data_IF_918741428813
#
_entry.id   IF_918741428813
#
_cell.length_a   1.000
_cell.length_b   1.000
_cell.length_c   1.000
_cell.angle_alpha   90.00
_cell.angle_beta   90.00
_cell.angle_gamma   90.00
#
_symmetry.space_group_name_H-M   'P 1'
#
loop_
_entity.id
_entity.type
_entity.pdbx_description
1 polymer ?
#
# COMPACT_ATOMS: atom_id res chain seq x y z
N UNK A 1 14.75 25.86 5.47
CA UNK A 1 13.68 25.96 4.27
C UNK A 1 12.59 25.48 4.92
N UNK A 2 11.51 26.87 4.93
CA UNK A 2 9.87 26.39 5.24
C UNK A 2 9.57 25.38 4.21
N UNK A 3 8.98 24.42 4.61
CA UNK A 3 8.49 23.18 4.34
C UNK A 3 7.24 23.51 3.88
N UNK A 4 6.85 24.27 3.05
CA UNK A 4 5.14 24.44 2.60
C UNK A 4 4.23 23.42 1.94
N UNK A 5 3.94 22.38 2.87
CA UNK A 5 3.10 21.62 2.66
C UNK A 5 1.96 22.29 1.65
N UNK A 6 1.32 22.27 0.66
CA UNK A 6 0.08 22.75 -0.30
C UNK A 6 -0.52 22.30 -0.71
N UNK A 7 -2.07 21.78 0.06
CA UNK A 7 -3.09 20.92 -0.15
C UNK A 7 -3.55 21.34 -1.55
N UNK A 8 -3.92 20.80 -2.95
CA UNK A 8 -4.31 20.96 -4.20
C UNK A 8 -5.59 20.04 -4.59
N UNK A 9 -7.04 20.21 -4.62
CA UNK A 9 -8.28 19.34 -5.33
C UNK A 9 -7.93 19.67 -6.60
N UNK A 10 -8.01 18.95 -7.40
CA UNK A 10 -7.78 18.65 -9.02
C UNK A 10 -8.88 18.08 -10.19
N UNK A 11 -9.34 18.80 -10.46
CA UNK A 11 -9.99 18.15 -11.62
C UNK A 11 -9.78 18.31 -13.32
N UNK A 12 -9.41 19.58 -13.40
CA UNK A 12 -8.89 20.26 -14.92
C UNK A 12 -6.91 20.39 -14.95
N UNK A 13 -6.41 20.18 -15.62
CA UNK A 13 -5.10 20.69 -15.71
C UNK A 13 -4.84 22.13 -15.52
N UNK A 14 -5.68 23.17 -16.07
CA UNK A 14 -5.21 24.54 -15.40
C UNK A 14 -5.47 24.92 -14.37
N UNK A 15 -6.63 24.35 -13.55
CA UNK A 15 -6.95 24.15 -12.50
C UNK A 15 -5.86 23.76 -11.46
N UNK A 16 -4.86 22.38 -11.86
CA UNK A 16 -3.95 21.93 -11.63
C UNK A 16 -2.56 23.14 -11.14
N UNK A 17 -2.17 23.91 -12.34
CA UNK A 17 -1.19 24.75 -12.89
C UNK A 17 -1.49 25.83 -11.43
N UNK A 18 -3.09 26.77 -11.36
CA UNK A 18 -3.27 27.66 -11.19
C UNK A 18 -2.41 27.78 -9.67
N UNK A 19 -3.16 26.26 -9.12
CA UNK A 19 -2.82 25.72 -7.86
C UNK A 19 -1.54 25.63 -7.35
N UNK A 20 -0.56 24.91 -8.60
CA UNK A 20 0.92 24.95 -8.23
C UNK A 20 1.37 26.13 -8.70
N UNK A 21 1.25 26.78 -9.21
CA UNK A 21 2.04 28.63 -9.46
C UNK A 21 1.30 29.11 -8.01
N UNK A 22 0.77 29.06 -8.07
CA UNK A 22 -0.06 29.70 -6.39
C UNK A 22 1.42 29.04 -4.87
N UNK A 23 1.21 27.99 -5.29
CA UNK A 23 2.32 27.02 -4.79
C UNK A 23 3.71 27.52 -4.45
N UNK A 24 4.35 27.98 -5.87
CA UNK A 24 5.56 28.40 -6.26
C UNK A 24 6.46 27.54 -6.94
N UNK A 25 4.97 26.57 -7.64
CA UNK A 25 5.77 25.34 -8.28
C UNK A 25 6.59 25.41 -9.74
N UNK A 26 6.71 26.62 -10.09
CA UNK A 26 8.07 26.93 -11.08
C UNK A 26 9.34 26.75 -10.88
N UNK A 27 9.84 26.60 -9.46
CA UNK A 27 11.63 25.77 -9.11
C UNK A 27 11.12 24.27 -8.68
N UNK A 28 10.20 23.70 -9.37
CA UNK A 28 10.02 22.42 -8.72
C UNK A 28 11.17 21.89 -9.73
N UNK A 29 11.69 20.97 -9.26
CA UNK A 29 12.85 19.97 -9.96
C UNK A 29 12.86 18.33 -10.12
N UNK A 30 11.73 18.37 -9.14
CA UNK A 30 11.47 16.72 -8.62
C UNK A 30 9.98 16.15 -8.63
N UNK A 31 9.12 15.33 -9.07
CA UNK A 31 7.81 14.84 -8.81
C UNK A 31 7.36 14.02 -8.03
N UNK A 32 6.96 13.62 -7.19
CA UNK A 32 6.86 12.55 -6.70
C UNK A 32 5.18 12.12 -7.32
N UNK A 33 4.72 10.70 -7.54
CA UNK A 33 3.39 10.56 -7.86
C UNK A 33 3.56 9.02 -7.13
N UNK A 34 2.42 8.99 -6.49
CA UNK A 34 2.12 7.69 -5.62
C UNK A 34 0.22 8.17 -5.14
N UNK A 35 -0.15 8.61 -6.10
CA UNK A 35 -1.61 8.40 -5.73
C UNK A 35 -2.50 7.37 -7.03
N UNK A 36 -3.44 7.09 -6.32
CA UNK A 36 -4.55 6.57 -7.32
C UNK A 36 -5.74 6.53 -7.72
N UNK A 37 -6.44 6.31 -8.26
CA UNK A 37 -8.12 6.18 -7.78
C UNK A 37 -8.30 4.35 -8.30
N UNK A 38 -9.11 4.13 -7.42
CA UNK A 38 -9.19 2.52 -7.15
C UNK A 38 -10.72 2.43 -7.60
N UNK A 39 -10.99 1.09 -8.89
CA UNK A 39 -12.26 1.01 -9.42
C UNK A 39 -12.05 -0.21 -9.28
N UNK A 40 -13.66 -0.91 -9.47
CA UNK A 40 -13.67 -2.11 -9.50
C UNK A 40 -13.77 -2.76 -10.87
N UNK A 41 -13.65 -2.49 -12.31
CA UNK A 41 -13.71 -2.97 -13.63
C UNK A 41 -11.94 -2.49 -13.59
N UNK A 42 -11.61 -2.88 -14.27
CA UNK A 42 -9.85 -2.88 -15.12
C UNK A 42 -9.76 -1.90 -15.65
N UNK A 43 -10.68 -1.70 -16.91
CA UNK A 43 -10.22 -1.11 -17.86
C UNK A 43 -10.73 0.43 -17.53
N UNK A 44 -11.78 0.58 -16.49
CA UNK A 44 -11.90 1.78 -15.64
C UNK A 44 -10.57 2.22 -14.63
N UNK A 45 -10.68 1.35 -14.16
CA UNK A 45 -8.93 1.66 -13.49
C UNK A 45 -7.72 2.38 -14.09
N UNK A 46 -7.93 1.42 -15.44
CA UNK A 46 -6.36 1.71 -16.04
C UNK A 46 -7.18 3.19 -16.58
N UNK A 47 -7.85 3.74 -17.24
CA UNK A 47 -8.34 4.64 -17.72
C UNK A 47 -8.16 5.81 -17.01
N UNK A 48 -8.93 5.53 -15.62
CA UNK A 48 -8.81 6.90 -14.73
C UNK A 48 -7.07 6.86 -14.13
N UNK A 49 -6.54 6.23 -13.84
CA UNK A 49 -5.32 6.47 -13.19
C UNK A 49 -4.20 6.76 -14.35
N UNK A 50 -4.27 6.34 -15.74
CA UNK A 50 -3.60 7.25 -16.52
C UNK A 50 -4.34 8.73 -16.45
N UNK A 51 -5.42 8.89 -17.30
CA UNK A 51 -5.90 10.32 -16.78
C UNK A 51 -5.05 10.68 -15.57
N UNK A 52 -5.39 10.67 -14.14
CA UNK A 52 -4.81 11.27 -13.66
C UNK A 52 -3.40 11.54 -13.58
N UNK A 53 -2.74 10.61 -14.36
CA UNK A 53 -1.13 10.85 -14.42
C UNK A 53 -0.57 11.56 -15.34
N UNK A 54 -1.66 11.33 -16.29
CA UNK A 54 -1.70 12.28 -17.27
C UNK A 54 -1.01 13.34 -16.95
N UNK A 55 -2.75 14.03 -16.19
CA UNK A 55 -2.94 15.81 -16.38
C UNK A 55 -1.83 16.01 -15.16
N UNK A 56 -1.23 15.02 -14.23
CA UNK A 56 0.03 15.77 -13.45
C UNK A 56 0.91 15.75 -13.90
N UNK A 57 1.51 15.07 -15.00
CA UNK A 57 2.47 15.20 -15.77
C UNK A 57 2.65 16.68 -17.28
N UNK A 58 1.15 16.67 -16.94
CA UNK A 58 1.07 17.81 -18.50
C UNK A 58 0.98 19.12 -17.71
N UNK A 59 0.91 19.13 -15.98
CA UNK A 59 1.04 20.59 -15.39
C UNK A 59 2.01 20.36 -15.09
N UNK A 60 3.01 19.83 -14.92
CA UNK A 60 4.72 20.06 -14.48
C UNK A 60 5.38 20.15 -15.68
N UNK A 61 5.20 19.86 -16.55
CA UNK A 61 5.02 20.55 -17.99
C UNK A 61 4.77 21.79 -18.16
N UNK A 62 3.70 22.13 -18.06
CA UNK A 62 3.62 23.62 -18.40
C UNK A 62 3.88 24.63 -16.96
N UNK A 63 4.40 23.97 -16.12
CA UNK A 63 4.48 25.06 -14.72
C UNK A 63 6.29 25.32 -14.58
N UNK A 64 7.43 24.09 -14.95
CA UNK A 64 8.38 23.47 -14.88
C UNK A 64 8.87 23.09 -15.84
N UNK A 65 8.54 22.59 -16.97
CA UNK A 65 9.23 22.19 -17.93
C UNK A 65 10.41 22.03 -17.77
N UNK A 66 11.40 22.71 -18.17
CA UNK A 66 12.88 21.66 -18.55
C UNK A 66 13.30 22.02 -17.36
N UNK A 67 13.17 22.49 -16.54
CA UNK A 67 13.55 22.44 -14.65
C UNK A 67 13.13 20.78 -14.02
N UNK A 68 12.67 20.74 -14.63
CA UNK A 68 12.66 19.13 -13.73
C UNK A 68 13.75 17.75 -13.69
N UNK A 69 13.94 17.74 -13.23
CA UNK A 69 15.44 16.47 -13.40
C UNK A 69 14.54 15.69 -12.82
N UNK A 70 13.93 14.81 -11.93
CA UNK A 70 13.30 13.39 -12.10
C UNK A 70 11.88 13.68 -11.60
N UNK A 71 11.51 12.66 -12.46
CA UNK A 71 10.01 12.55 -11.93
C UNK A 71 10.05 10.92 -11.58
N UNK A 72 9.37 10.57 -10.27
CA UNK A 72 9.92 9.20 -9.44
C UNK A 72 7.98 8.84 -9.30
N UNK A 73 7.60 7.56 -10.17
CA UNK A 73 6.27 6.82 -9.90
C UNK A 73 6.65 6.13 -9.09
N UNK A 74 5.49 6.01 -7.90
CA UNK A 74 5.34 4.75 -7.43
C UNK A 74 4.44 3.39 -7.67
N UNK A 75 4.64 2.31 -8.29
CA UNK A 75 3.61 1.55 -8.50
C UNK A 75 3.58 0.85 -7.25
N UNK A 76 3.96 -0.70 -7.88
CA UNK A 76 3.87 -1.58 -6.36
C UNK A 76 3.67 -3.24 -6.78
N UNK A 77 3.76 -4.18 -6.13
CA UNK A 77 3.76 -5.28 -6.41
C UNK A 77 2.85 -6.28 -7.43
N UNK A 78 1.70 -5.31 -7.14
CA UNK A 78 0.31 -5.53 -8.44
C UNK A 78 1.21 -6.02 -10.05
N UNK A 79 2.19 -5.16 -9.79
CA UNK A 79 3.12 -5.25 -11.44
C UNK A 79 3.49 -6.76 -11.68
N UNK A 80 3.80 -7.57 -10.96
CA UNK A 80 3.80 -9.04 -10.78
C UNK A 80 2.69 -10.26 -10.26
N UNK A 81 1.97 -9.20 -10.45
CA UNK A 81 0.33 -9.96 -10.70
C UNK A 81 0.00 -10.58 -9.05
N UNK A 82 0.27 -10.02 -8.12
CA UNK A 82 0.02 -10.45 -6.65
C UNK A 82 -1.44 -10.02 -6.42
N UNK A 83 -2.56 -9.49 -6.97
CA UNK A 83 -3.70 -8.98 -7.52
C UNK A 83 -4.42 -10.12 -7.96
N UNK A 84 -3.77 -10.91 -8.53
CA UNK A 84 -4.68 -12.27 -9.90
C UNK A 84 -4.54 -13.58 -8.92
N UNK A 85 -2.70 -14.22 -8.80
CA UNK A 85 -2.62 -15.07 -8.52
C UNK A 85 -2.50 -15.89 -9.67
N UNK A 86 -2.02 -17.70 -8.94
CA UNK A 86 -2.26 -18.57 -10.06
C UNK A 86 -0.86 -18.33 -11.34
N UNK A 87 -1.32 -18.21 -12.58
CA UNK A 87 -0.44 -18.30 -13.70
C UNK A 87 -0.04 -16.79 -13.97
N UNK A 88 -0.78 -15.80 -12.83
CA UNK A 88 -0.11 -14.28 -13.51
C UNK A 88 1.02 -14.06 -12.53
N UNK A 89 1.54 -14.46 -11.35
CA UNK A 89 2.39 -14.48 -10.64
C UNK A 89 3.66 -14.82 -11.27
N UNK A 90 4.17 -13.77 -11.46
CA UNK A 90 5.78 -14.24 -11.80
C UNK A 90 6.84 -14.40 -10.83
N UNK A 91 7.73 -15.43 -11.42
CA UNK A 91 9.24 -15.76 -10.90
C UNK A 91 9.02 -15.34 -9.24
N UNK A 92 9.91 -15.98 -8.32
CA UNK A 92 9.64 -15.46 -7.17
C UNK A 92 11.26 -15.45 -7.11
N UNK A 93 12.70 -14.95 -6.10
CA UNK A 93 12.08 -13.37 -5.85
C UNK A 93 11.64 -12.77 -6.85
N UNK A 94 10.52 -11.79 -6.81
CA UNK A 94 10.27 -10.51 -8.04
C UNK A 94 11.67 -9.90 -8.23
N UNK A 95 11.88 -9.94 -9.24
CA UNK A 95 13.14 -8.99 -10.36
C UNK A 95 12.10 -8.37 -11.09
N UNK A 96 12.96 -6.42 -10.60
CA UNK A 96 12.07 -5.60 -11.76
C UNK A 96 11.94 -5.94 -13.29
N UNK A 97 13.05 -7.16 -13.60
CA UNK A 97 12.96 -7.57 -15.17
C UNK A 97 11.97 -8.94 -15.73
N UNK A 98 11.23 -8.87 -14.54
CA UNK A 98 10.11 -9.65 -15.00
C UNK A 98 9.17 -9.21 -16.02
N UNK A 99 8.52 -10.03 -16.90
CA UNK A 99 7.80 -9.88 -17.81
C UNK A 99 6.41 -8.99 -17.36
N UNK A 100 5.23 -8.43 -18.05
CA UNK A 100 4.44 -8.11 -17.59
C UNK A 100 3.75 -9.10 -17.51
N UNK A 101 2.03 -9.51 -16.85
CA UNK A 101 1.44 -10.59 -16.65
C UNK A 101 0.82 -10.29 -17.62
N UNK A 102 -0.14 -11.02 -18.30
CA UNK A 102 -1.43 -11.57 -19.07
C UNK A 102 -2.58 -10.33 -18.31
N UNK A 103 -3.15 -9.84 -19.68
CA UNK A 103 -4.46 -8.60 -19.04
C UNK A 103 -4.12 -7.02 -18.71
N UNK A 104 -4.95 -6.09 -18.41
CA UNK A 104 -4.45 -4.96 -17.97
C UNK A 104 -4.05 -4.92 -16.65
N UNK A 105 -3.17 -4.00 -16.71
CA UNK A 105 -2.86 -3.28 -14.98
C UNK A 105 -2.36 -1.80 -15.43
N UNK A 106 -2.85 -0.83 -14.32
CA UNK A 106 -2.67 0.58 -14.66
C UNK A 106 -1.09 0.81 -14.21
N UNK A 107 -0.67 0.04 -13.51
CA UNK A 107 0.55 0.39 -13.63
C UNK A 107 1.59 0.53 -15.00
N UNK A 108 1.68 -0.55 -16.12
CA UNK A 108 1.91 -0.28 -16.93
C UNK A 108 2.05 0.80 -18.05
N UNK A 109 0.61 0.89 -18.21
CA UNK A 109 0.18 2.32 -18.89
C UNK A 109 1.10 3.51 -18.21
N UNK A 110 0.66 3.82 -17.05
CA UNK A 110 1.71 4.59 -16.37
C UNK A 110 3.94 4.60 -16.63
N UNK A 111 3.82 3.22 -16.32
CA UNK A 111 4.98 3.20 -16.72
C UNK A 111 5.79 3.39 -18.04
N UNK A 112 4.69 3.12 -19.34
CA UNK A 112 4.88 3.57 -20.54
C UNK A 112 4.34 4.97 -20.40
N UNK A 113 3.44 5.65 -20.24
CA UNK A 113 3.47 7.09 -20.42
C UNK A 113 4.65 7.76 -19.58
N UNK A 114 5.04 8.00 -18.81
CA UNK A 114 6.30 7.96 -17.83
C UNK A 114 7.58 8.26 -18.67
N UNK A 115 7.78 6.94 -19.34
CA UNK A 115 9.03 6.67 -20.13
C UNK A 115 9.14 7.71 -21.63
N UNK A 116 7.67 7.98 -22.05
CA UNK A 116 7.32 8.62 -23.11
C UNK A 116 7.93 10.27 -22.88
N UNK A 117 7.33 10.66 -21.72
CA UNK A 117 6.99 12.29 -21.19
C UNK A 117 8.58 12.14 -21.18
N UNK A 118 9.40 11.40 -19.81
CA UNK A 118 10.89 11.36 -20.06
C UNK A 118 11.82 11.96 -21.03
N UNK A 119 11.31 10.69 -22.05
CA UNK A 119 12.11 10.96 -23.22
C UNK A 119 11.80 12.56 -24.62
N UNK A 120 10.41 12.58 -24.32
CA UNK A 120 10.01 14.11 -24.84
C UNK A 120 10.15 15.38 -24.20
N UNK A 121 10.50 15.27 -22.79
CA UNK A 121 11.18 16.57 -21.94
C UNK A 121 12.17 16.47 -20.90
N UNK A 122 13.10 15.51 -21.83
CA UNK A 122 14.42 15.00 -21.25
C UNK A 122 14.61 15.10 -19.62
N UNK A 123 13.35 14.30 -19.31
CA UNK A 123 13.74 14.45 -17.87
C UNK A 123 14.01 12.99 -17.34
N UNK A 124 14.75 12.76 -15.89
CA UNK A 124 15.22 11.10 -15.39
C UNK A 124 13.94 10.91 -14.99
N UNK A 125 13.68 9.68 -15.07
CA UNK A 125 12.11 8.70 -14.15
C UNK A 125 12.80 7.86 -13.10
N UNK A 126 12.41 7.78 -12.30
CA UNK A 126 12.52 6.25 -11.35
C UNK A 126 10.88 5.62 -10.63
N UNK A 127 11.21 4.34 -10.95
CA UNK A 127 10.11 3.78 -10.55
C UNK A 127 10.22 2.81 -9.43
N UNK A 128 9.56 2.99 -8.77
CA UNK A 128 9.69 1.85 -7.20
C UNK A 128 8.39 1.23 -7.05
N UNK A 129 8.85 -0.18 -6.85
CA UNK A 129 7.32 -1.41 -6.79
C UNK A 129 7.60 -1.66 -5.25
N UNK A 130 6.86 -0.88 -4.26
CA UNK A 130 6.93 -1.33 -2.73
C UNK A 130 5.97 -2.54 -2.47
N UNK A 131 5.86 -3.13 -1.51
CA UNK A 131 4.80 -4.16 -1.52
C UNK A 131 4.00 -3.61 0.37
N UNK A 132 3.71 -4.11 0.56
CA UNK A 132 2.32 -3.94 2.08
C UNK A 132 3.22 -2.97 2.66
N UNK A 133 2.55 -1.56 2.45
CA UNK A 133 3.25 -0.16 2.71
C UNK A 133 2.63 -0.48 4.64
N UNK A 134 3.84 -0.10 5.20
CA UNK A 134 3.40 0.01 6.90
C UNK A 134 3.25 1.58 7.10
N UNK A 135 2.43 2.12 7.71
CA UNK A 135 2.73 3.73 7.70
C UNK A 135 1.44 4.34 7.99
N UNK A 136 1.26 5.09 9.12
CA UNK A 136 -0.03 5.91 9.68
C UNK A 136 -0.13 7.35 9.21
N UNK A 137 -1.38 6.88 8.26
CA UNK A 137 -2.15 8.22 7.20
C UNK A 137 -3.67 7.88 7.45
N UNK A 138 -4.15 9.06 7.77
CA UNK A 138 -5.73 9.51 7.65
C UNK A 138 -6.13 9.53 6.22
N UNK A 139 -7.02 8.55 5.58
CA UNK A 139 -7.49 7.97 4.58
C UNK A 139 -6.78 8.21 2.85
N UNK A 140 -6.02 7.36 3.40
CA UNK A 140 -5.31 6.41 2.45
C UNK A 140 -6.00 4.97 1.78
N UNK A 141 -6.20 4.69 0.38
CA UNK A 141 -6.89 3.73 0.07
C UNK A 141 -6.68 1.88 0.43
N UNK A 142 -5.42 1.88 0.91
CA UNK A 142 -4.46 0.84 1.78
C UNK A 142 -4.10 1.17 2.96
N UNK A 143 -4.58 0.37 4.06
CA UNK A 143 -4.02 0.67 5.18
C UNK A 143 -3.99 -0.90 6.48
N UNK A 144 -3.27 -1.45 5.80
CA UNK A 144 -2.98 -2.85 6.11
C UNK A 144 -2.86 -2.66 7.71
N UNK A 145 -1.62 -1.83 8.25
CA UNK A 145 -1.78 -1.77 9.78
C UNK A 145 -3.11 -1.17 10.79
N UNK A 146 -3.66 -0.16 10.09
CA UNK A 146 -4.91 0.31 10.57
C UNK A 146 -5.78 -0.53 11.34
N UNK A 147 -6.21 -0.93 9.96
CA UNK A 147 -7.22 -2.39 10.09
C UNK A 147 -7.27 -3.45 10.94
N UNK A 148 -5.50 -3.82 10.99
CA UNK A 148 -5.13 -4.61 11.58
C UNK A 148 -5.33 -4.42 13.05
N UNK A 149 -4.73 -3.01 13.50
CA UNK A 149 -5.31 -2.65 15.25
C UNK A 149 -6.27 -2.36 15.38
N UNK A 150 -7.72 -2.17 14.60
CA UNK A 150 -8.62 -2.02 14.91
C UNK A 150 -9.25 -3.31 15.16
N UNK A 151 -8.75 -4.50 14.80
CA UNK A 151 -8.98 -5.96 14.58
C UNK A 151 -8.46 -6.39 16.46
N UNK A 152 -7.18 -5.78 16.30
CA UNK A 152 -6.73 -6.70 17.63
C UNK A 152 -7.07 -5.75 18.76
N UNK A 153 -7.72 -4.31 18.45
CA UNK A 153 -8.54 -3.66 19.70
C UNK A 153 -9.58 -4.29 20.04
N UNK A 154 -10.36 -4.65 18.86
CA UNK A 154 -11.62 -5.37 19.37
C UNK A 154 -11.53 -6.36 20.16
N UNK A 155 -10.72 -7.65 19.38
CA UNK A 155 -9.91 -8.83 20.12
C UNK A 155 -10.25 -8.95 21.33
N UNK A 156 -9.37 -7.15 22.00
CA UNK A 156 -9.14 -7.14 22.93
C UNK A 156 -9.64 -6.51 24.54
N UNK A 157 -10.83 -5.59 23.86
CA UNK A 157 -11.93 -5.12 24.42
C UNK A 157 -12.80 -6.46 24.40
N UNK A 158 -13.46 -7.29 23.99
CA UNK A 158 -13.83 -9.22 23.90
C UNK A 158 -12.54 -9.98 24.96
N UNK A 159 -11.93 -9.63 25.09
CA UNK A 159 -11.13 -10.70 25.96
C UNK A 159 -10.97 -11.78 25.11
N UNK A 160 -10.85 -11.80 23.87
CA UNK A 160 -10.38 -13.14 23.05
C UNK A 160 -9.17 -13.10 22.53
N UNK A 161 -8.33 -14.32 22.49
CA UNK A 161 -6.68 -14.01 21.46
C UNK A 161 -7.54 -13.78 19.82
N UNK A 162 -5.98 -13.40 19.75
CA UNK A 162 -5.90 -12.73 18.28
C UNK A 162 -5.71 -13.37 17.39
N UNK A 163 -6.60 -14.21 16.70
CA UNK A 163 -7.03 -15.58 15.59
C UNK A 163 -6.75 -14.67 14.14
N UNK A 164 -5.86 -15.86 13.91
CA UNK A 164 -5.13 -15.24 12.22
C UNK A 164 -6.52 -15.62 11.20
N UNK A 165 -6.58 -14.98 10.51
CA UNK A 165 -8.31 -14.78 9.31
C UNK A 165 -7.62 -15.55 8.14
N UNK A 166 -6.44 -15.56 7.91
CA UNK A 166 -5.94 -16.04 6.27
C UNK A 166 -5.48 -17.30 7.29
N UNK A 167 -4.48 -18.57 5.62
CA UNK A 167 -4.74 -19.23 5.66
C UNK A 167 -3.33 -19.92 6.04
N UNK A 168 -3.25 -21.18 6.18
CA UNK A 168 -2.12 -22.03 6.64
C UNK A 168 -0.65 -21.66 5.48
N UNK A 169 -0.82 -21.46 4.64
CA UNK A 169 0.31 -21.32 3.40
C UNK A 169 0.95 -19.92 3.51
N UNK A 170 -0.26 -19.19 3.74
CA UNK A 170 0.43 -17.44 3.65
C UNK A 170 0.85 -17.63 5.19
N UNK A 171 0.37 -18.06 6.48
CA UNK A 171 0.77 -18.04 7.36
C UNK A 171 2.26 -18.71 7.74
N UNK A 172 3.20 -19.81 7.07
CA UNK A 172 3.85 -19.89 6.88
C UNK A 172 4.74 -19.42 5.46
N UNK A 173 5.04 -18.19 4.87
CA UNK A 173 4.88 -17.64 4.01
C UNK A 173 5.52 -16.60 4.11
N UNK A 174 6.70 -16.29 3.35
CA UNK A 174 7.66 -14.41 3.76
C UNK A 174 7.07 -14.19 2.66
N UNK A 175 7.01 -12.78 3.26
CA UNK A 175 5.71 -11.67 2.58
C UNK A 175 6.93 -10.59 2.95
N UNK A 176 7.13 -9.65 2.22
CA UNK A 176 7.77 -8.41 1.99
C UNK A 176 6.65 -7.32 2.44
N UNK A 177 7.69 -6.34 3.55
CA UNK A 177 6.44 -5.61 4.17
C UNK A 177 7.32 -3.97 3.44
N UNK A 178 6.89 -2.73 2.98
CA UNK A 178 7.38 -1.57 3.01
C UNK A 178 7.04 -0.92 3.95
N UNK A 179 7.91 -0.19 5.12
CA UNK A 179 7.96 1.07 5.82
C UNK A 179 7.77 2.25 5.07
N UNK A 180 6.54 2.70 5.23
CA UNK A 180 6.62 4.12 4.57
C UNK A 180 7.45 5.25 4.41
N UNK A 181 8.48 5.47 6.10
CA UNK A 181 9.36 6.02 5.94
C UNK A 181 10.57 5.74 4.77
N UNK A 182 11.03 4.58 4.99
CA UNK A 182 11.79 4.39 4.47
C UNK A 182 11.76 3.72 2.96
N UNK A 183 10.57 3.80 2.49
CA UNK A 183 10.18 3.88 0.69
C UNK A 183 10.60 5.32 0.69
N UNK A 184 9.81 6.10 1.48
CA UNK A 184 10.25 7.73 1.05
C UNK A 184 11.63 8.16 0.89
N UNK A 185 12.09 7.06 1.92
CA UNK A 185 13.54 7.88 1.70
C UNK A 185 14.78 7.77 0.58
N UNK A 186 14.02 6.25 0.22
CA UNK A 186 14.56 5.36 -1.14
C UNK A 186 14.51 6.49 -2.11
N UNK A 187 12.83 6.72 -2.26
CA UNK A 187 12.74 7.22 -3.15
C UNK A 187 13.19 8.57 -3.50
N UNK A 188 13.51 9.62 -2.49
CA UNK A 188 14.74 11.02 -2.11
C UNK A 188 15.35 10.04 -2.75
N UNK A 189 16.12 9.47 -1.84
CA UNK A 189 17.60 8.65 -2.59
C UNK A 189 17.85 8.88 -3.93
N UNK A 190 16.76 7.89 -4.43
CA UNK A 190 17.19 7.35 -6.35
C UNK A 190 16.75 8.13 -7.14
N UNK A 191 15.76 9.10 -6.63
CA UNK A 191 15.80 10.32 -7.55
C UNK A 191 16.81 11.53 -7.88
N UNK A 192 17.29 11.89 -6.57
CA UNK A 192 18.58 12.64 -6.33
C UNK A 192 20.33 11.95 -6.46
N UNK A 193 20.04 10.30 -6.64
CA UNK A 193 21.15 9.83 -6.76
C UNK A 193 21.33 10.53 -8.28
N UNK A 194 22.74 10.88 -9.00
CA UNK A 194 23.53 10.93 -9.86
C UNK A 194 23.96 9.24 -10.39
N UNK A 195 23.66 8.47 -9.83
CA UNK A 195 24.29 7.32 -10.88
C UNK A 195 23.22 6.70 -11.42
N UNK A 196 22.02 7.20 -10.94
CA UNK A 196 20.87 6.25 -11.08
C UNK A 196 19.80 7.34 -12.42
N UNK A 197 19.92 6.45 -13.39
CA UNK A 197 18.51 7.27 -14.65
C UNK A 197 18.05 6.67 -15.34
N UNK A 198 17.00 6.34 -15.48
CA UNK A 198 15.82 5.97 -15.70
C UNK A 198 15.86 4.81 -15.43
N UNK A 199 15.37 4.42 -13.98
CA UNK A 199 15.95 2.97 -13.33
C UNK A 199 14.22 3.15 -12.61
N UNK A 200 14.25 1.12 -12.62
CA UNK A 200 12.98 0.88 -12.02
C UNK A 200 13.38 -0.05 -10.76
N UNK A 201 13.20 0.02 -9.59
CA UNK A 201 13.72 -0.81 -8.23
C UNK A 201 12.36 -1.25 -7.50
N UNK A 202 12.95 -2.41 -6.89
CA UNK A 202 11.53 -2.65 -6.18
C UNK A 202 12.04 -2.03 -4.53
N UNK A 203 11.39 -1.61 -3.43
CA UNK A 203 11.63 -1.42 -2.11
C UNK A 203 10.93 -1.57 -1.33
N UNK A 204 11.28 -3.06 -0.33
CA UNK A 204 10.61 -3.28 0.64
C UNK A 204 11.66 -3.48 2.08
N UNK A 205 11.63 -3.77 3.50
CA UNK A 205 12.33 -3.53 3.75
C UNK A 205 13.74 -4.57 4.59
N UNK A 206 13.80 -5.27 3.35
CA UNK A 206 15.11 -5.69 3.34
C UNK A 206 15.16 -7.05 3.84
N UNK A 207 14.58 -7.40 5.18
CA UNK A 207 14.67 -8.46 5.93
C UNK A 207 13.36 -9.37 5.56
N UNK A 208 13.46 -10.80 5.92
CA UNK A 208 12.97 -12.28 5.68
C UNK A 208 11.79 -12.65 6.87
N UNK A 209 10.99 -11.95 6.65
CA UNK A 209 9.61 -11.98 7.67
C UNK A 209 8.96 -12.99 7.43
N UNK A 210 8.62 -14.55 8.00
CA UNK A 210 7.12 -15.31 7.74
C UNK A 210 6.46 -14.35 8.52
N UNK A 211 5.28 -14.82 8.34
CA UNK A 211 3.83 -13.66 8.78
C UNK A 211 3.66 -14.39 10.19
N UNK A 212 4.01 -15.55 10.17
CA UNK A 212 3.57 -16.13 11.80
C UNK A 212 4.72 -15.68 12.31
N UNK A 213 5.80 -14.89 12.22
CA UNK A 213 6.78 -13.77 13.19
C UNK A 213 5.87 -12.86 13.06
N UNK A 214 5.61 -12.39 11.82
CA UNK A 214 5.03 -10.87 12.25
C UNK A 214 3.34 -11.43 13.13
N UNK A 215 3.13 -12.11 12.63
CA UNK A 215 1.25 -11.91 14.26
C UNK A 215 2.03 -12.59 15.41
N UNK A 216 2.63 -13.06 16.02
CA UNK A 216 3.25 -13.22 17.07
C UNK A 216 3.80 -12.01 17.62
N UNK A 217 4.72 -10.89 17.24
CA UNK A 217 4.98 -9.50 17.35
C UNK A 217 3.86 -8.61 17.56
N UNK A 218 2.53 -9.04 16.93
CA UNK A 218 1.62 -8.04 17.42
C UNK A 218 0.86 -8.99 18.06
N UNK A 219 0.26 -9.70 18.65
CA UNK A 219 0.70 -10.78 19.64
C UNK A 219 0.83 -9.62 20.58
N UNK A 220 2.34 -10.06 20.77
CA UNK A 220 3.10 -9.20 21.83
C UNK A 220 2.65 -7.86 21.97
N UNK A 221 2.80 -7.00 21.11
CA UNK A 221 2.82 -5.88 20.86
C UNK A 221 1.17 -5.28 21.80
N UNK A 222 0.38 -5.95 22.16
CA UNK A 222 -1.17 -5.63 22.10
C UNK A 222 -0.89 -6.63 23.47
N UNK A 223 -0.40 -7.26 23.49
CA UNK A 223 -0.70 -7.92 25.15
C UNK A 223 -1.43 -9.32 25.05
N UNK A 224 -1.63 -9.80 23.96
CA UNK A 224 -2.24 -11.10 23.96
C UNK A 224 -1.21 -12.12 24.43
N UNK A 225 -2.04 -12.98 25.11
CA UNK A 225 -1.08 -14.35 25.41
C UNK A 225 -1.13 -14.99 23.89
N UNK A 226 -0.14 -15.84 23.94
CA UNK A 226 -0.07 -16.67 22.42
C UNK A 226 -1.51 -17.31 22.30
N UNK A 227 -1.85 -17.56 20.80
CA UNK A 227 -2.57 -18.09 20.64
C UNK A 227 -2.02 -18.94 19.45
N UNK A 228 -1.67 -20.57 19.77
CA UNK A 228 -2.14 -21.21 18.52
C UNK A 228 -2.74 -21.50 17.85
N UNK A 229 -2.48 -21.13 16.55
CA UNK A 229 -3.52 -20.94 15.37
C UNK A 229 -4.33 -22.38 14.78
N UNK A 230 -5.07 -22.98 15.12
CA UNK A 230 -5.64 -23.94 14.25
C UNK A 230 -6.35 -23.21 12.96
N UNK A 231 -5.91 -24.02 11.39
CA UNK A 231 -6.49 -23.56 10.38
C UNK A 231 -7.35 -24.47 9.73
N UNK A 232 -8.67 -23.90 9.25
CA UNK A 232 -9.39 -24.51 8.61
C UNK A 232 -9.24 -24.41 6.79
N UNK A 233 -7.93 -24.23 6.44
CA UNK A 233 -7.88 -24.11 4.63
C UNK A 233 -8.55 -25.05 3.78
N UNK A 234 -9.49 -25.34 3.18
CA UNK A 234 -9.57 -26.09 2.23
C UNK A 234 -8.45 -27.18 1.64
N UNK A 235 -9.16 -28.35 1.59
CA UNK A 235 -7.76 -29.37 1.35
C UNK A 235 -6.83 -29.21 -0.51
N UNK A 236 -8.48 -28.71 -1.22
CA UNK A 236 -8.57 -28.67 -2.56
C UNK A 236 -7.43 -27.31 -3.02
N UNK A 237 -6.91 -26.48 -1.87
CA UNK A 237 -5.89 -25.19 -1.88
C UNK A 237 -4.90 -25.18 -2.58
N UNK A 238 -4.69 -24.84 -3.62
CA UNK A 238 -2.84 -24.51 -4.20
C UNK A 238 -2.42 -23.80 -4.27
N UNK A 239 -1.25 -23.36 -3.93
CA UNK A 239 -0.32 -22.64 -4.14
C UNK A 239 -0.79 -21.61 -5.60
N UNK A 240 -0.69 -19.86 -5.07
CA UNK A 240 -1.59 -19.21 -6.25
C UNK A 240 -2.86 -18.94 -6.20
N UNK A 241 -3.48 -19.84 -4.80
CA UNK A 241 -5.11 -19.30 -4.98
C UNK A 241 -5.39 -18.07 -4.32
N UNK A 242 -6.31 -17.40 -4.52
CA UNK A 242 -6.88 -16.06 -3.90
C UNK A 242 -7.62 -16.42 -3.01
N UNK A 243 -8.40 -15.61 -2.13
CA UNK A 243 -9.58 -15.55 -1.24
C UNK A 243 -9.48 -16.51 0.06
N UNK A 244 -8.62 -17.11 0.16
CA UNK A 244 -8.71 -18.32 1.16
C UNK A 244 -8.58 -17.83 2.25
N UNK A 245 -9.28 -17.87 2.98
CA UNK A 245 -9.52 -17.10 4.37
C UNK A 245 -10.77 -18.03 5.33
N UNK A 246 -9.69 -18.15 6.57
CA UNK A 246 -10.39 -18.90 7.93
C UNK A 246 -12.07 -18.40 7.89
N UNK A 247 -11.69 -16.74 7.67
CA UNK A 247 -13.15 -15.75 8.29
C UNK A 247 -12.77 -13.97 7.55
N UNK A 248 -14.09 -13.58 7.21
CA UNK A 248 -13.76 -12.67 6.79
C UNK A 248 -13.51 -10.91 7.76
N UNK A 249 -12.09 -10.46 7.60
CA UNK A 249 -13.00 -9.41 8.18
C UNK A 249 -13.50 -8.23 8.71
N UNK A 250 -13.94 -7.94 7.40
CA UNK A 250 -15.03 -7.21 7.04
C UNK A 250 -16.33 -7.59 7.77
N UNK A 251 -16.63 -9.02 7.27
CA UNK A 251 -17.89 -9.40 7.99
C UNK A 251 -17.65 -9.20 9.61
N UNK A 252 -16.40 -9.94 10.43
CA UNK A 252 -16.47 -9.77 11.60
C UNK A 252 -16.25 -8.20 12.20
N UNK A 253 -15.63 -7.19 11.47
CA UNK A 253 -15.79 -5.83 12.34
C UNK A 253 -17.06 -5.53 11.74
N UNK A 254 -18.04 -5.60 11.21
CA UNK A 254 -18.96 -5.40 10.37
C UNK A 254 -20.46 -5.38 11.98
N UNK A 255 -20.20 -7.24 12.00
CA UNK A 255 -20.94 -7.67 13.22
C UNK A 255 -20.37 -6.74 15.01
N UNK A 256 -19.29 -6.75 14.56
CA UNK A 256 -18.57 -6.28 15.61
C UNK A 256 -18.58 -4.70 16.02
N UNK A 257 -19.20 -3.48 15.10
CA UNK A 257 -19.64 -1.97 15.01
C UNK A 257 -19.68 -1.62 16.49
N UNK A 258 -20.69 -2.18 16.83
CA UNK A 258 -21.07 -2.00 18.37
C UNK A 258 -19.90 -1.98 19.33
N UNK A 259 -18.96 -2.52 19.52
CA UNK A 259 -18.17 -3.26 19.94
C UNK A 259 -16.77 -1.76 19.80
N UNK A 260 -16.55 -1.57 18.64
CA UNK A 260 -15.69 -0.45 17.80
C UNK A 260 -16.00 0.92 18.68
N UNK A 261 -17.41 1.13 18.30
CA UNK A 261 -18.14 2.35 19.15
C UNK A 261 -18.37 2.90 20.69
N UNK A 262 -18.58 1.58 21.00
CA UNK A 262 -18.32 1.77 22.52
C UNK A 262 -16.92 1.72 23.26
N UNK A 263 -16.08 1.23 22.56
CA UNK A 263 -14.40 0.93 22.64
C UNK A 263 -14.01 2.56 22.21
N UNK A 264 -14.22 3.45 21.08
CA UNK A 264 -14.16 4.26 20.70
C UNK A 264 -14.49 5.71 21.75
N UNK A 265 -15.86 5.51 22.16
CA UNK A 265 -16.36 6.69 22.54
C UNK A 265 -15.89 6.26 24.27
N UNK A 266 -15.29 5.50 24.80
CA UNK A 266 -15.36 5.16 26.24
C UNK A 266 -13.61 5.60 26.19
N UNK A 267 -12.78 5.58 25.10
CA UNK A 267 -11.03 5.94 24.93
C UNK A 267 -11.04 7.11 23.90
N UNK A 268 -12.34 7.88 23.84
CA UNK A 268 -11.71 9.12 22.68
C UNK A 268 -10.97 9.30 21.72
N UNK A 269 -11.40 8.13 21.29
CA UNK A 269 -10.71 7.47 19.72
C UNK A 269 -11.43 7.96 18.55
N UNK A 270 -10.73 7.99 17.37
CA UNK A 270 -11.42 8.53 16.00
C UNK A 270 -12.92 7.38 15.81
N UNK A 271 -13.85 7.78 16.02
CA UNK A 271 -14.54 6.32 16.06
C UNK A 271 -14.91 6.05 14.66
N UNK A 272 -14.72 6.87 13.66
CA UNK A 272 -14.66 6.81 12.22
C UNK A 272 -13.36 6.14 11.93
N UNK A 273 -12.66 6.08 12.27
CA UNK A 273 -11.56 4.73 11.90
C UNK A 273 -11.48 3.81 11.26
N UNK A 274 -13.09 2.58 12.00
CA UNK A 274 -13.21 1.95 11.46
C UNK A 274 -13.54 1.62 9.77
N UNK A 275 -14.41 3.21 9.35
CA UNK A 275 -15.05 3.44 8.21
C UNK A 275 -13.66 3.92 7.20
N UNK A 276 -12.41 4.18 7.68
CA UNK A 276 -11.74 4.33 6.59
C UNK A 276 -10.81 3.03 6.71
N UNK A 277 -10.96 2.39 7.47
CA UNK A 277 -10.08 1.16 7.12
C UNK A 277 -10.40 0.48 6.17
N UNK A 278 -9.57 -0.88 5.86
CA UNK A 278 -9.40 -1.02 4.40
C UNK A 278 -9.37 -2.66 5.18
N UNK A 279 -10.78 -3.28 4.91
CA UNK A 279 -11.26 -4.70 5.31
C UNK A 279 -11.55 -5.85 4.65
N UNK A 280 -12.17 -5.49 3.55
CA UNK A 280 -12.61 -7.11 2.68
C UNK A 280 -13.13 -6.36 0.98
N UNK A 281 -13.81 -7.59 0.07
CA UNK A 281 -14.12 -7.27 -0.84
C UNK A 281 -15.96 -8.09 -1.18
N UNK A 282 -16.50 -7.66 -2.24
CA UNK A 282 -18.06 -7.39 -1.92
C UNK A 282 -18.79 -8.50 -1.79
N UNK A 283 -19.75 -7.87 -1.29
CA UNK A 283 -20.96 -8.86 -1.25
C UNK A 283 -21.66 -8.19 -2.36
N UNK A 284 -22.56 -9.25 -2.99
CA UNK A 284 -23.58 -8.59 -3.87
C UNK A 284 -25.07 -7.48 -3.15
N UNK A 285 -24.81 -6.65 -3.38
CA UNK A 285 -26.36 -6.48 -3.33
C UNK A 285 -26.30 -4.90 -2.09
N UNK A 286 -25.57 -3.98 -1.99
CA UNK A 286 -25.89 -2.51 -1.80
C UNK A 286 -25.91 -1.38 -2.90
N UNK A 287 -27.05 -0.81 -3.12
CA UNK A 287 -27.41 -0.20 -4.61
C UNK A 287 -26.79 1.64 -4.03
N UNK A 288 -26.88 1.36 -2.71
CA UNK A 288 -26.50 2.99 -2.04
C UNK A 288 -25.41 3.46 -1.80
N UNK A 289 -24.38 2.37 -1.54
CA UNK A 289 -22.97 2.07 -0.73
C UNK A 289 -22.08 2.46 -2.20
N UNK A 290 -22.87 2.68 -3.54
CA UNK A 290 -21.88 2.16 -4.57
C UNK A 290 -20.55 3.65 -5.16
N UNK A 291 -21.10 4.78 -4.26
CA UNK A 291 -20.39 6.03 -4.77
C UNK A 291 -18.95 6.21 -3.49
N UNK A 292 -19.01 5.85 -2.57
CA UNK A 292 -18.37 6.16 -1.79
C UNK A 292 -17.35 5.44 -0.78
N UNK A 293 -17.48 4.16 -1.12
CA UNK A 293 -16.41 2.96 0.03
C UNK A 293 -15.74 1.92 -1.51
N UNK A 294 -14.68 2.45 -1.93
CA UNK A 294 -13.97 1.87 -2.64
C UNK A 294 -12.52 1.78 -1.97
N UNK A 295 -12.97 2.24 -0.39
CA UNK A 295 -11.60 1.53 0.21
C UNK A 295 -11.26 0.63 1.33
N UNK A 296 -12.07 -0.70 0.75
CA UNK A 296 -12.29 -2.26 1.51
C UNK A 296 -11.30 -3.25 1.18
N UNK A 297 -10.81 -2.88 0.13
CA UNK A 297 -9.85 -4.10 -0.35
C UNK A 297 -8.45 -4.52 -0.01
N UNK A 298 -8.22 -4.36 1.06
CA UNK A 298 -6.65 -4.69 1.29
C UNK A 298 -6.84 -5.75 2.39
N UNK A 299 -6.66 -6.22 3.65
CA UNK A 299 -6.57 -6.81 4.29
C UNK A 299 -6.92 -8.03 4.27
N UNK A 300 -8.48 -8.45 4.25
CA UNK A 300 -8.87 -10.40 3.40
C UNK A 300 -8.11 -10.14 2.29
N UNK A 301 -7.93 -9.71 1.14
CA UNK A 301 -7.55 -9.57 0.45
C UNK A 301 -5.38 -10.09 0.36
N UNK A 302 -4.67 -9.67 1.12
CA UNK A 302 -3.44 -9.65 1.36
C UNK A 302 -3.79 -11.50 2.29
N UNK A 303 -4.23 -11.34 3.15
CA UNK A 303 -4.71 -12.39 3.83
C UNK A 303 -4.89 -13.64 3.72
N UNK A 304 -5.64 -13.45 2.37
CA UNK A 304 -6.70 -14.12 1.74
C UNK A 304 -5.51 -15.26 0.46
N UNK A 305 -4.11 -14.76 0.28
CA UNK A 305 -3.20 -15.40 -0.67
C UNK A 305 -2.89 -16.37 0.09
N UNK A 306 -2.73 -17.26 -0.74
CA UNK A 306 -2.18 -18.70 -0.91
C UNK A 306 -0.64 -19.37 -1.20
N UNK A 307 0.10 -17.86 -0.98
CA UNK A 307 1.51 -17.71 -1.58
C UNK A 307 2.27 -16.99 -0.52
N UNK A 308 3.67 -17.21 -1.13
CA UNK A 308 4.69 -16.22 -0.70
C UNK A 308 4.58 -14.87 -1.82
N UNK A 309 5.25 -13.64 -1.37
CA UNK A 309 4.95 -12.25 -1.70
C UNK A 309 6.56 -11.68 -1.30
N UNK A 310 7.80 -12.00 -2.33
CA UNK A 310 8.93 -11.40 -1.70
C UNK A 310 9.95 -10.77 -3.20
N UNK A 311 9.97 -10.20 -3.20
CA UNK A 311 11.50 -9.33 -4.21
C UNK A 311 12.85 -9.51 -3.87
N UNK A 312 13.41 -8.89 -5.12
CA UNK A 312 14.54 -9.12 -5.11
C UNK A 312 15.10 -7.48 -5.33
N UNK A 313 15.95 -7.15 -4.25
CA UNK A 313 16.46 -5.09 -4.24
C UNK A 313 17.71 -5.60 -4.61
N UNK A 314 18.86 -6.45 -5.30
CA UNK A 314 20.09 -6.50 -5.93
C UNK A 314 20.29 -5.38 -6.82
N UNK A 315 19.36 -4.62 -7.45
CA UNK A 315 19.67 -3.49 -8.62
C UNK A 315 19.98 -2.26 -7.61
N UNK A 316 19.23 -2.43 -6.33
CA UNK A 316 18.81 -0.80 -5.31
C UNK A 316 20.54 -0.78 -4.96
N UNK A 317 20.69 -2.44 -3.85
CA UNK A 317 22.06 -2.66 -3.65
C UNK A 317 23.35 -2.47 -4.50
N UNK A 318 23.32 -2.27 -5.38
CA UNK A 318 24.40 -2.22 -6.35
C UNK A 318 24.85 -0.79 -6.50
N UNK A 319 23.36 -0.01 -6.49
CA UNK A 319 23.45 1.84 -6.55
C UNK A 319 23.87 1.80 -4.94
N UNK A 320 23.68 1.18 -4.12
CA UNK A 320 24.69 1.40 -2.56
C UNK A 320 23.78 1.67 -1.51
N UNK A 321 22.17 1.36 -1.87
CA UNK A 321 21.46 0.98 -1.17
C UNK A 321 21.21 0.27 -0.09
N UNK A 322 21.90 0.38 0.92
CA UNK A 322 22.56 -0.49 1.92
C UNK A 322 21.19 -0.83 2.97
N UNK A 323 20.03 0.21 3.11
CA UNK A 323 19.28 -0.06 4.77
C UNK A 323 18.73 -1.26 4.00
N UNK A 324 18.31 -1.62 5.58
CA UNK A 324 16.98 -2.74 6.19
C UNK A 324 16.60 -2.12 7.41
N UNK A 325 14.86 -2.34 7.66
CA UNK A 325 14.49 -2.20 8.72
C UNK A 325 14.02 -3.37 9.07
N UNK A 326 13.58 -3.35 10.36
CA UNK A 326 12.93 -4.55 11.15
C UNK A 326 11.49 -4.34 10.93
N UNK A 327 11.00 -5.70 9.99
CA UNK A 327 9.31 -5.28 9.81
C UNK A 327 8.00 -5.40 11.25
N UNK A 328 9.09 -6.05 12.40
CA UNK A 328 8.00 -6.56 13.39
C UNK A 328 8.15 -4.72 14.27
N UNK A 329 9.17 -4.48 13.99
CA UNK A 329 9.38 -2.81 15.20
C UNK A 329 9.02 -2.03 14.30
N UNK A 330 8.99 -1.76 12.49
CA UNK A 330 8.10 -1.31 11.76
C UNK A 330 6.72 -1.13 12.31
N UNK A 331 6.06 -2.49 12.71
CA UNK A 331 4.27 -2.12 12.58
C UNK A 331 4.54 -1.72 14.37
N UNK A 332 4.90 -2.04 15.16
CA UNK A 332 5.23 -1.62 16.22
C UNK A 332 5.01 0.40 16.49
N UNK A 333 5.93 0.83 15.60
CA UNK A 333 6.36 2.20 15.63
C UNK A 333 4.85 2.54 14.70
N UNK A 334 4.35 1.92 13.67
CA UNK A 334 3.33 2.60 13.17
C UNK A 334 2.07 2.55 14.04
N UNK A 335 1.89 1.57 14.74
CA UNK A 335 0.69 1.25 16.03
C UNK A 335 1.37 2.40 16.84
N UNK A 336 2.15 3.06 17.68
CA UNK A 336 2.99 3.97 18.38
C UNK A 336 2.08 4.87 18.43
N UNK A 337 2.03 5.56 16.53
CA UNK A 337 1.43 6.92 15.83
C UNK A 337 -0.12 6.84 15.57
N UNK A 338 -0.46 5.43 15.76
CA UNK A 338 -1.58 5.41 15.56
C UNK A 338 -2.40 5.65 17.09
N UNK A 339 -1.93 5.45 18.25
CA UNK A 339 -1.91 5.66 19.61
C UNK A 339 -2.13 6.70 19.69
N UNK A 340 -0.80 7.81 19.19
CA UNK A 340 -0.68 9.32 19.26
C UNK A 340 -1.86 9.99 18.47
N UNK A 341 -2.21 9.48 17.03
CA UNK A 341 -3.42 10.01 16.56
C UNK A 341 -4.66 9.46 16.96
N UNK A 342 -4.96 9.10 18.22
CA UNK A 342 -6.04 8.57 18.67
C UNK A 342 -7.12 7.44 17.39
N UNK A 343 -6.21 7.17 16.92
CA UNK A 343 -6.93 6.13 16.13
C UNK A 343 -7.39 4.45 16.83
N UNK A 344 -6.47 4.34 17.95
CA UNK A 344 -6.48 2.92 18.42
C UNK A 344 -6.38 3.47 20.29
N UNK A 345 -6.53 2.34 21.06
CA UNK A 345 -6.20 2.89 22.31
C UNK A 345 -4.84 3.12 22.68
N UNK A 346 -4.39 3.48 23.81
CA UNK A 346 -2.99 3.71 23.91
C UNK A 346 -3.05 2.39 25.05
N UNK A 347 -3.30 1.33 25.63
CA UNK A 347 -3.02 0.51 26.68
C UNK A 347 -4.26 -0.89 26.08
#
# INVERSE_FOLDING_TARGET
MKNIFKFITLHIVDEIVTELLKAGGQSITHVYHYTYIEKKDENELDEVNKILFQQALDATVKIAGEQVKCVSLQTGYKYYGVHKGGEYLASRPYSEHAPRHKGSNFYYTQEDLLKEYSKKHNWKYVITRPNIIVGASKGNAMNFAVSLAIYASIQKEKGQSLVFPGNEILWNSVVDHSDALNTARFQIWSSTNIKINNEIFNIYNGDEVKFSTLWSSIEKYFGFTHYEQTFHTPKDTKIGDMNVLQFSLEKYVSENKDVWERLAKREKLDASASEYATWGFIGKNDLYIKLMTLRRFLLDFVLGRAFDDHGDMTNARQYGWTVTVDTTECYAQCFDRLKKLKIIPSD
#
